data_IF_330129377777
#
_entry.id   IF_330129377777
#
_cell.length_a   1.000
_cell.length_b   1.000
_cell.length_c   1.000
_cell.angle_alpha   90.00
_cell.angle_beta   90.00
_cell.angle_gamma   90.00
#
_symmetry.space_group_name_H-M   'P 1'
#
loop_
_entity.id
_entity.type
_entity.pdbx_description
1 polymer ?
#
# COMPACT_ATOMS: atom_id res chain seq x y z
N UNK A 1 -25.42 26.90 -61.26
CA UNK A 1 -23.94 26.80 -61.28
C UNK A 1 -24.12 27.15 -59.81
N UNK A 2 -23.75 25.85 -58.87
CA UNK A 2 -22.82 24.83 -58.57
C UNK A 2 -21.74 25.38 -58.62
N UNK A 3 -22.07 24.99 -56.70
CA UNK A 3 -20.41 24.84 -55.88
C UNK A 3 -20.89 24.08 -54.61
N UNK A 4 -20.86 22.65 -55.06
CA UNK A 4 -20.87 21.91 -53.68
C UNK A 4 -19.31 21.93 -52.90
N UNK A 5 -19.71 21.97 -51.63
CA UNK A 5 -18.65 22.12 -50.53
C UNK A 5 -18.63 21.32 -50.00
N UNK A 6 -18.05 19.67 -50.24
CA UNK A 6 -17.89 18.59 -49.49
C UNK A 6 -16.73 18.37 -48.47
N UNK A 7 -17.06 19.04 -47.48
CA UNK A 7 -16.39 19.14 -46.45
C UNK A 7 -16.45 17.97 -45.75
N UNK A 8 -15.31 16.43 -45.84
CA UNK A 8 -15.47 15.56 -44.99
C UNK A 8 -15.13 15.84 -43.43
N UNK A 9 -15.77 15.18 -42.24
CA UNK A 9 -14.74 15.74 -41.11
C UNK A 9 -13.57 15.01 -41.09
N UNK A 10 -12.51 15.02 -41.39
CA UNK A 10 -11.41 14.28 -40.92
C UNK A 10 -11.37 13.48 -39.68
N UNK A 11 -11.14 11.98 -39.49
CA UNK A 11 -11.02 11.04 -38.76
C UNK A 11 -9.90 11.16 -37.92
N UNK A 12 -10.56 12.05 -36.83
CA UNK A 12 -9.75 12.43 -35.64
C UNK A 12 -9.53 11.20 -34.71
N UNK A 13 -8.41 10.18 -35.34
CA UNK A 13 -8.26 9.39 -35.11
C UNK A 13 -8.08 9.51 -33.10
N UNK A 14 -9.32 8.48 -32.44
CA UNK A 14 -9.08 8.27 -31.21
C UNK A 14 -7.43 8.29 -30.61
N UNK A 15 -7.04 9.05 -30.70
CA UNK A 15 -5.22 9.00 -30.16
C UNK A 15 -5.44 8.79 -28.50
N UNK A 16 -5.46 7.97 -27.77
CA UNK A 16 -5.28 7.78 -26.16
C UNK A 16 -3.88 8.67 -26.28
N UNK A 17 -4.22 9.45 -25.17
CA UNK A 17 -2.94 10.58 -24.98
C UNK A 17 -1.97 9.54 -23.96
N UNK A 18 -0.64 9.80 -24.31
CA UNK A 18 -0.26 8.89 -23.99
C UNK A 18 0.90 9.54 -22.98
N UNK A 19 0.95 8.72 -22.53
CA UNK A 19 1.72 8.78 -20.84
C UNK A 19 3.51 9.63 -20.53
N UNK A 20 3.23 10.32 -20.30
CA UNK A 20 4.34 11.65 -20.05
C UNK A 20 5.09 10.16 -19.57
N UNK A 21 6.74 10.83 -20.18
CA UNK A 21 7.78 10.27 -19.33
C UNK A 21 8.16 10.20 -18.13
N UNK A 22 7.71 11.18 -17.47
CA UNK A 22 8.23 11.48 -15.63
C UNK A 22 7.24 10.29 -15.29
N UNK A 23 6.13 10.02 -15.72
CA UNK A 23 5.10 9.28 -14.93
C UNK A 23 5.95 7.78 -15.09
N UNK A 24 6.81 7.28 -16.09
CA UNK A 24 7.14 5.99 -16.12
C UNK A 24 8.51 6.08 -15.08
N UNK A 25 9.17 7.25 -15.27
CA UNK A 25 10.62 7.73 -14.19
C UNK A 25 9.84 7.34 -12.74
N UNK A 26 8.32 7.97 -12.32
CA UNK A 26 7.99 7.51 -11.04
C UNK A 26 7.40 5.60 -10.71
N UNK A 27 7.04 5.29 -12.10
CA UNK A 27 6.31 4.07 -11.57
C UNK A 27 7.84 3.04 -11.99
N UNK A 28 9.21 3.00 -12.54
CA UNK A 28 10.17 2.47 -12.27
C UNK A 28 10.80 2.41 -10.76
N UNK A 29 10.67 3.80 -10.49
CA UNK A 29 10.99 4.36 -9.53
C UNK A 29 10.46 3.14 -7.64
N UNK A 30 8.75 3.54 -8.17
CA UNK A 30 8.04 2.88 -7.45
C UNK A 30 8.17 1.42 -7.20
N UNK A 31 8.33 0.77 -8.52
CA UNK A 31 8.81 -0.70 -8.52
C UNK A 31 10.27 -1.32 -7.53
N UNK A 32 11.29 -0.56 -8.28
CA UNK A 32 12.54 -1.00 -7.32
C UNK A 32 12.35 -0.59 -5.70
N UNK A 33 11.82 0.20 -5.15
CA UNK A 33 11.66 0.49 -3.53
C UNK A 33 10.66 -0.22 -3.48
N UNK A 34 9.80 -1.05 -3.63
CA UNK A 34 8.71 -1.71 -3.26
C UNK A 34 9.57 -3.10 -3.22
N UNK A 35 10.71 -3.53 -4.21
CA UNK A 35 10.92 -4.67 -4.41
C UNK A 35 11.88 -4.67 -3.54
N UNK A 36 12.79 -3.67 -3.22
CA UNK A 36 13.81 -3.43 -2.32
C UNK A 36 13.64 -3.48 -0.46
N UNK A 37 12.30 -2.94 -0.65
CA UNK A 37 11.89 -3.18 0.66
C UNK A 37 11.25 -4.75 1.18
N UNK A 38 10.50 -4.71 -0.01
CA UNK A 38 10.21 -6.21 0.51
C UNK A 38 10.97 -7.81 0.06
N UNK A 39 12.40 -7.15 -0.01
CA UNK A 39 14.03 -7.62 0.49
C UNK A 39 14.37 -7.58 1.54
N UNK A 40 14.34 -6.69 2.25
CA UNK A 40 14.56 -6.59 3.45
C UNK A 40 13.87 -6.83 4.28
N UNK A 41 12.41 -7.32 4.16
CA UNK A 41 11.27 -7.24 5.03
C UNK A 41 11.30 -8.81 5.66
N UNK A 42 11.83 -9.47 5.47
CA UNK A 42 11.86 -11.15 5.92
C UNK A 42 13.54 -11.35 6.86
N UNK A 43 14.33 -10.30 6.38
CA UNK A 43 15.84 -10.19 6.77
C UNK A 43 15.77 -9.42 8.30
N UNK A 44 14.71 -8.30 8.42
CA UNK A 44 15.16 -7.65 9.90
C UNK A 44 14.78 -8.07 10.61
N UNK A 45 13.82 -8.72 10.93
CA UNK A 45 13.22 -9.20 12.37
C UNK A 45 14.73 -10.34 12.82
N UNK A 46 15.02 -11.00 11.69
CA UNK A 46 15.78 -12.20 12.32
C UNK A 46 17.42 -11.51 11.96
N UNK A 47 17.43 -10.58 11.16
CA UNK A 47 18.73 -9.64 11.63
C UNK A 47 19.14 -9.10 13.03
N UNK A 48 17.75 -8.44 13.77
CA UNK A 48 17.58 -7.67 15.01
C UNK A 48 17.94 -9.09 16.04
N UNK A 49 17.24 -10.03 15.92
CA UNK A 49 17.72 -11.05 16.78
C UNK A 49 18.97 -11.63 17.05
N UNK A 50 19.88 -11.68 15.86
CA UNK A 50 21.17 -11.84 15.69
C UNK A 50 21.90 -10.71 16.90
N UNK A 51 21.22 -9.80 17.31
CA UNK A 51 22.13 -9.14 18.50
C UNK A 51 21.82 -9.58 19.78
N UNK A 52 21.34 -10.81 20.12
CA UNK A 52 21.22 -11.34 21.20
C UNK A 52 19.37 -11.10 22.03
N UNK A 53 18.69 -9.97 21.18
CA UNK A 53 17.40 -9.13 21.87
C UNK A 53 16.39 -10.46 22.08
N UNK A 54 15.53 -9.61 22.65
CA UNK A 54 14.14 -10.46 22.56
C UNK A 54 13.57 -10.16 21.57
N UNK A 55 12.46 -11.70 21.75
CA UNK A 55 11.35 -11.33 20.70
C UNK A 55 10.55 -9.94 20.02
N UNK A 56 10.17 -8.87 21.52
CA UNK A 56 9.77 -7.87 21.62
C UNK A 56 10.48 -6.78 20.65
N UNK A 57 11.58 -6.60 21.03
CA UNK A 57 12.81 -6.10 21.09
C UNK A 57 13.03 -6.05 19.18
N UNK A 58 13.01 -6.88 18.95
CA UNK A 58 13.20 -7.82 17.47
C UNK A 58 12.01 -7.36 16.66
N UNK A 59 11.19 -7.27 17.12
CA UNK A 59 9.57 -6.77 16.23
C UNK A 59 9.42 -5.44 16.35
N UNK A 60 9.91 -4.51 17.67
CA UNK A 60 10.01 -3.22 17.65
C UNK A 60 11.12 -2.34 16.81
N UNK A 61 11.84 -3.15 16.03
CA UNK A 61 12.52 -2.49 15.04
C UNK A 61 11.54 -2.12 13.05
N UNK A 62 10.58 -3.09 13.24
CA UNK A 62 9.37 -2.69 12.91
C UNK A 62 8.63 -1.27 12.86
N UNK A 63 7.97 -1.50 14.06
CA UNK A 63 7.32 -0.75 14.49
C UNK A 63 8.21 0.71 14.68
N UNK A 64 9.27 0.81 14.96
CA UNK A 64 9.86 1.92 15.12
C UNK A 64 9.98 2.73 13.45
N UNK A 65 10.05 2.07 12.72
CA UNK A 65 9.85 2.49 10.91
C UNK A 65 8.98 3.34 10.77
N UNK A 66 7.61 2.46 11.01
CA UNK A 66 6.17 3.21 10.68
C UNK A 66 5.78 3.94 11.48
N UNK A 67 6.48 3.94 13.53
CA UNK A 67 6.61 4.84 14.06
C UNK A 67 7.00 6.79 13.76
N UNK A 68 7.92 6.38 13.07
CA UNK A 68 8.73 7.48 12.33
C UNK A 68 7.75 8.23 11.15
N UNK A 69 7.98 7.47 10.41
CA UNK A 69 6.62 7.27 9.50
C UNK A 69 5.62 8.16 9.62
N UNK A 70 4.64 7.78 10.54
CA UNK A 70 3.23 8.31 11.02
C UNK A 70 3.64 10.10 11.60
N UNK A 71 4.69 10.18 12.54
CA UNK A 71 5.34 11.26 13.51
C UNK A 71 5.81 12.29 12.41
N UNK A 72 6.36 11.83 11.43
CA UNK A 72 6.77 13.03 10.77
C UNK A 72 6.35 13.55 9.30
N UNK A 73 5.07 12.85 9.55
CA UNK A 73 3.96 12.79 8.19
C UNK A 73 3.56 14.11 7.68
N UNK A 74 3.04 15.16 8.86
CA UNK A 74 2.82 16.42 8.54
C UNK A 74 4.19 16.99 8.27
N UNK A 75 5.09 17.09 8.79
CA UNK A 75 6.31 17.76 8.48
C UNK A 75 7.06 17.32 7.10
N UNK A 76 6.33 16.60 6.70
CA UNK A 76 7.06 16.06 5.13
C UNK A 76 5.75 16.90 4.35
N UNK A 77 4.89 16.91 3.99
CA UNK A 77 3.58 17.71 3.77
C UNK A 77 4.19 18.74 3.91
N UNK A 78 4.76 19.96 5.08
CA UNK A 78 5.13 21.29 5.06
C UNK A 78 6.50 21.00 4.19
N UNK A 79 7.27 20.37 4.23
CA UNK A 79 8.38 20.58 3.51
C UNK A 79 7.97 20.39 1.79
N UNK A 80 7.60 19.29 1.11
CA UNK A 80 6.69 19.85 0.16
C UNK A 80 6.05 20.98 -0.62
N UNK A 81 5.59 21.75 0.58
CA UNK A 81 4.90 23.02 -0.02
C UNK A 81 6.19 23.64 0.49
N UNK A 82 7.29 23.53 0.91
CA UNK A 82 8.12 24.83 0.66
C UNK A 82 9.24 24.61 -0.33
N UNK A 83 9.80 23.57 -0.35
CA UNK A 83 11.51 22.93 -1.07
C UNK A 83 10.82 22.51 -2.40
N UNK A 84 9.35 22.14 -2.57
CA UNK A 84 8.77 21.56 -4.07
C UNK A 84 9.17 20.03 -3.85
N UNK A 85 8.31 18.78 -5.04
CA UNK A 85 7.98 17.63 -4.19
C UNK A 85 9.47 17.07 -4.81
N UNK A 86 9.79 17.42 -5.98
CA UNK A 86 11.25 16.57 -6.89
C UNK A 86 11.93 16.54 -4.93
N UNK A 87 12.42 18.01 -5.24
CA UNK A 87 13.33 17.59 -3.97
C UNK A 87 13.24 17.53 -2.82
N UNK A 88 11.92 17.06 -1.74
CA UNK A 88 11.54 16.34 -0.80
C UNK A 88 11.93 15.03 -1.18
N UNK A 89 11.41 14.45 -2.76
CA UNK A 89 11.24 13.25 -3.21
C UNK A 89 12.10 12.72 -3.16
N UNK A 90 14.29 13.38 -3.46
CA UNK A 90 15.26 13.25 -3.78
C UNK A 90 15.59 13.14 -2.39
N UNK A 91 15.77 13.89 -1.27
CA UNK A 91 16.10 14.05 -0.08
C UNK A 91 15.42 12.73 0.73
N UNK A 92 14.46 12.31 0.38
CA UNK A 92 13.64 10.94 1.16
C UNK A 92 14.09 9.73 1.08
N UNK A 93 14.45 9.51 -0.38
CA UNK A 93 14.91 8.62 -1.04
C UNK A 93 16.77 8.31 -0.81
N UNK A 94 17.03 9.46 -0.60
CA UNK A 94 18.46 9.58 0.11
C UNK A 94 18.62 9.45 1.22
N UNK A 95 18.03 9.53 2.40
CA UNK A 95 18.04 9.86 3.82
C UNK A 95 17.10 7.73 4.04
N UNK A 96 16.66 7.43 3.17
CA UNK A 96 16.15 5.93 3.19
C UNK A 96 17.40 5.07 2.49
N UNK A 97 18.23 5.59 1.49
CA UNK A 97 19.72 4.77 1.07
C UNK A 97 20.81 4.81 1.85
N UNK A 98 21.08 6.36 2.78
CA UNK A 98 21.64 6.30 4.03
C UNK A 98 21.54 5.00 5.04
N UNK A 99 20.64 5.40 5.64
CA UNK A 99 19.78 4.28 7.23
C UNK A 99 19.94 3.23 6.64
N UNK A 100 19.58 2.87 5.66
CA UNK A 100 19.16 1.48 4.95
C UNK A 100 21.12 0.75 4.90
N UNK A 101 21.46 1.87 4.23
CA UNK A 101 22.73 1.16 4.05
C UNK A 101 23.59 1.32 5.30
N UNK A 102 23.48 2.27 6.52
CA UNK A 102 24.31 1.93 7.81
C UNK A 102 23.44 1.05 8.72
N UNK A 103 22.45 0.32 8.64
CA UNK A 103 21.72 -1.05 9.00
C UNK A 103 22.55 -2.16 8.39
N UNK A 104 23.14 -2.37 7.52
CA UNK A 104 24.46 -3.30 6.97
C UNK A 104 25.44 -3.41 7.87
N UNK A 105 26.20 -2.10 8.67
CA UNK A 105 27.06 -2.07 9.08
C UNK A 105 27.21 -2.12 10.52
N UNK A 106 25.86 -1.92 11.56
CA UNK A 106 25.36 -2.02 12.68
C UNK A 106 26.33 -3.27 13.60
N UNK A 107 26.86 -2.85 15.00
CA UNK A 107 27.78 -3.93 15.91
C UNK A 107 26.64 -3.95 16.66
N UNK A 108 25.48 -2.96 16.82
CA UNK A 108 24.56 -3.30 18.37
C UNK A 108 23.00 -3.01 17.51
N UNK A 109 21.90 -3.53 18.30
CA UNK A 109 20.76 -3.39 18.15
C UNK A 109 20.12 -2.47 18.50
N UNK A 110 20.76 -0.94 19.09
CA UNK A 110 20.39 0.38 19.13
C UNK A 110 20.74 1.33 17.77
N UNK A 111 21.79 0.77 17.66
CA UNK A 111 22.46 1.16 16.31
C UNK A 111 20.93 1.02 15.16
N UNK A 112 20.92 -0.18 14.63
CA UNK A 112 20.06 -0.90 14.07
C UNK A 112 18.08 0.04 14.10
N UNK A 113 18.01 0.00 15.59
CA UNK A 113 16.82 0.53 16.11
C UNK A 113 16.68 2.18 15.48
N UNK A 114 18.18 2.94 15.57
CA UNK A 114 18.22 4.57 15.39
C UNK A 114 18.16 4.65 13.35
N UNK A 115 18.88 3.88 13.30
CA UNK A 115 19.12 4.44 12.03
C UNK A 115 17.98 3.45 10.86
N UNK A 116 16.90 2.49 11.70
CA UNK A 116 16.00 2.20 10.68
C UNK A 116 14.57 2.89 11.07
N UNK A 117 14.55 3.64 12.52
CA UNK A 117 13.60 4.36 12.51
C UNK A 117 14.21 6.04 11.49
N UNK A 118 14.99 6.19 11.63
CA UNK A 118 15.04 7.48 10.39
C UNK A 118 15.09 7.07 9.05
N UNK A 119 15.08 6.07 8.95
CA UNK A 119 14.60 5.16 7.59
C UNK A 119 13.12 5.72 7.50
N UNK A 120 12.42 5.79 8.54
CA UNK A 120 10.98 5.95 8.64
C UNK A 120 10.97 7.73 8.55
N UNK A 121 11.36 8.34 8.41
CA UNK A 121 11.34 9.80 7.90
C UNK A 121 12.05 9.67 6.88
N UNK A 122 12.31 9.45 6.12
CA UNK A 122 12.86 9.52 4.54
C UNK A 122 11.55 8.89 3.52
N UNK A 123 11.06 7.67 4.21
CA UNK A 123 10.10 7.06 3.68
C UNK A 123 8.84 7.91 3.30
N UNK A 124 8.48 8.67 4.80
CA UNK A 124 7.82 9.44 4.31
C UNK A 124 7.59 10.83 3.44
N UNK A 125 8.65 11.25 3.45
CA UNK A 125 8.87 12.02 2.50
C UNK A 125 9.38 11.83 1.14
N UNK A 126 9.26 10.72 0.54
CA UNK A 126 9.41 10.32 -0.86
C UNK A 126 7.84 10.02 -1.00
N UNK A 127 7.25 9.15 0.02
CA UNK A 127 5.89 8.94 -0.15
C UNK A 127 4.97 9.93 -0.33
N UNK A 128 4.79 10.96 0.49
CA UNK A 128 3.95 12.28 0.13
C UNK A 128 4.30 12.85 -1.14
N UNK A 129 5.38 12.94 -1.25
CA UNK A 129 6.00 13.93 -2.87
C UNK A 129 6.23 12.84 -3.78
N UNK A 130 6.09 11.69 -3.86
CA UNK A 130 5.55 10.72 -5.04
C UNK A 130 3.97 11.17 -5.11
N UNK A 131 3.29 10.97 -4.43
CA UNK A 131 1.67 11.61 -4.38
C UNK A 131 1.26 12.53 -4.74
N UNK A 132 1.89 13.62 -4.77
CA UNK A 132 1.90 15.17 -5.11
C UNK A 132 2.25 15.15 -6.42
N UNK A 133 3.41 14.69 -6.68
CA UNK A 133 4.21 14.57 -8.17
C UNK A 133 3.16 13.79 -9.19
N UNK A 134 2.34 12.80 -8.81
CA UNK A 134 1.47 11.79 -9.72
C UNK A 134 0.29 12.77 -10.37
N UNK A 135 0.10 13.37 -9.20
CA UNK A 135 -0.87 14.32 -9.48
C UNK A 135 -0.95 15.28 -9.81
N UNK A 136 0.96 16.27 -9.95
CA UNK A 136 0.63 17.12 -10.70
C UNK A 136 1.39 17.04 -12.45
N UNK A 137 1.84 15.87 -12.51
CA UNK A 137 2.53 15.22 -14.22
C UNK A 137 1.52 15.26 -14.75
N UNK A 138 0.57 14.18 -13.92
CA UNK A 138 -0.66 13.46 -14.62
C UNK A 138 -1.71 14.26 -15.06
N UNK A 139 -1.87 14.72 -16.43
CA UNK A 139 -3.33 15.42 -16.87
C UNK A 139 -4.24 14.41 -16.49
N UNK A 140 -5.76 14.95 -16.20
CA UNK A 140 -6.67 14.84 -15.86
C UNK A 140 -7.61 13.68 -16.61
N UNK A 141 -7.09 13.45 -17.89
CA UNK A 141 -7.83 12.46 -18.07
C UNK A 141 -7.07 10.90 -18.19
N UNK A 142 -5.91 11.08 -17.88
CA UNK A 142 -5.24 10.00 -17.54
C UNK A 142 -4.72 10.00 -16.38
N UNK A 143 -5.15 10.68 -15.52
CA UNK A 143 -4.68 10.35 -14.13
C UNK A 143 -4.97 8.90 -13.00
N UNK A 144 -6.25 8.41 -13.41
CA UNK A 144 -6.70 7.32 -13.61
C UNK A 144 -5.57 6.36 -13.92
N UNK A 145 -5.29 6.34 -14.87
CA UNK A 145 -4.35 5.37 -15.70
C UNK A 145 -2.91 5.59 -14.82
N UNK A 146 -2.73 6.78 -14.55
CA UNK A 146 -1.29 6.82 -14.21
C UNK A 146 -1.02 6.32 -12.22
N UNK A 147 -2.17 6.48 -12.22
CA UNK A 147 -2.17 6.08 -10.16
C UNK A 147 -2.55 4.81 -10.88
N UNK A 148 -2.93 3.52 -11.34
CA UNK A 148 -3.41 2.54 -11.39
C UNK A 148 -2.15 1.96 -12.23
N UNK A 149 -1.01 2.11 -12.70
CA UNK A 149 -0.13 2.09 -13.17
C UNK A 149 1.07 1.87 -11.83
N UNK A 150 1.36 3.38 -11.51
CA UNK A 150 2.18 3.40 -10.13
C UNK A 150 1.68 2.05 -8.58
N UNK A 151 0.12 1.97 -8.72
CA UNK A 151 0.20 1.12 -7.73
C UNK A 151 0.20 -0.28 -7.99
N UNK A 152 -0.26 -0.87 -9.05
CA UNK A 152 0.34 -2.07 -10.20
C UNK A 152 2.12 -2.16 -9.39
N UNK A 153 2.83 -1.09 -9.65
CA UNK A 153 4.47 -1.38 -9.70
C UNK A 153 4.42 -1.49 -8.25
N UNK A 154 3.90 -1.41 -7.29
CA UNK A 154 4.27 -1.11 -6.07
C UNK A 154 3.83 -2.64 -5.57
N UNK A 155 2.78 -3.22 -5.84
CA UNK A 155 1.94 -4.73 -5.87
C UNK A 155 3.22 -5.26 -6.56
N UNK A 156 3.27 -5.57 -7.43
CA UNK A 156 4.36 -5.99 -8.31
C UNK A 156 6.05 -6.28 -7.50
N UNK A 157 6.36 -4.75 -6.95
CA UNK A 157 7.71 -5.30 -6.26
C UNK A 157 7.25 -5.78 -5.09
N UNK A 158 6.19 -5.41 -3.92
CA UNK A 158 5.78 -6.54 -2.99
C UNK A 158 5.86 -7.77 -3.17
N UNK A 159 5.58 -8.52 -4.18
CA UNK A 159 5.71 -9.64 -4.95
C UNK A 159 6.46 -10.11 -5.02
N UNK A 160 7.77 -9.92 -5.44
CA UNK A 160 8.93 -10.12 -6.11
C UNK A 160 9.88 -9.94 -5.06
N UNK A 161 9.29 -8.85 -4.34
CA UNK A 161 10.66 -8.52 -3.24
C UNK A 161 11.14 -9.96 -2.47
N UNK A 162 9.71 -10.30 -1.43
CA UNK A 162 10.25 -11.30 -0.53
C UNK A 162 10.86 -12.77 -1.28
N UNK A 163 10.94 -13.29 -2.75
CA UNK A 163 10.93 -13.54 -3.41
C UNK A 163 12.46 -13.94 -3.40
N UNK A 164 13.20 -12.81 -3.64
CA UNK A 164 14.37 -12.37 -4.32
C UNK A 164 15.27 -11.77 -2.62
N UNK A 165 14.50 -11.57 -1.42
CA UNK A 165 15.07 -11.38 -0.40
C UNK A 165 15.06 -12.88 0.32
N UNK A 166 14.61 -13.56 -0.24
CA UNK A 166 14.82 -15.05 0.54
C UNK A 166 15.85 -15.38 -0.05
N UNK A 167 16.20 -15.43 -1.15
CA UNK A 167 17.62 -15.91 -1.81
C UNK A 167 18.67 -14.97 -1.42
N UNK A 168 18.64 -13.79 -1.09
CA UNK A 168 19.57 -13.07 -0.38
C UNK A 168 19.93 -13.24 0.89
N UNK A 169 18.88 -13.49 1.41
CA UNK A 169 19.33 -13.43 3.29
C UNK A 169 19.81 -14.96 3.56
N UNK A 170 20.20 -15.95 2.56
CA UNK A 170 21.18 -17.48 2.60
C UNK A 170 22.33 -17.01 2.29
N UNK A 171 22.50 -15.41 1.60
CA UNK A 171 24.54 -15.13 1.73
C UNK A 171 24.73 -14.47 2.65
N UNK A 172 23.61 -13.73 3.45
CA UNK A 172 24.32 -12.57 4.43
C UNK A 172 22.84 -11.78 5.04
N UNK A 173 22.84 -12.16 6.11
CA UNK A 173 21.82 -11.06 6.59
C UNK A 173 21.78 -9.82 6.73
N UNK A 174 22.88 -8.55 6.30
CA UNK A 174 23.21 -7.66 5.95
C UNK A 174 22.99 -7.27 4.70
N UNK A 175 23.06 -8.60 3.65
CA UNK A 175 23.36 -8.37 1.89
C UNK A 175 22.21 -7.43 1.74
N UNK A 176 20.94 -7.87 2.11
CA UNK A 176 19.39 -7.14 1.48
C UNK A 176 19.67 -5.97 1.66
N UNK A 177 20.14 -5.15 3.10
CA UNK A 177 20.47 -3.64 3.49
C UNK A 177 21.18 -2.82 2.10
N UNK A 178 22.14 -3.72 1.95
CA UNK A 178 23.28 -3.41 0.93
C UNK A 178 22.59 -2.97 -0.71
N UNK A 179 21.70 -4.16 -0.78
CA UNK A 179 21.58 -3.64 -2.28
C UNK A 179 20.14 -3.11 -2.27
N UNK A 180 19.46 -3.21 -1.38
CA UNK A 180 18.36 -2.55 -0.98
C UNK A 180 18.90 -0.78 -0.86
N UNK A 181 20.10 -0.59 -0.46
CA UNK A 181 20.72 0.92 -0.52
C UNK A 181 21.05 1.36 -1.85
N UNK A 182 21.52 0.10 -2.26
CA UNK A 182 22.22 0.39 -3.83
C UNK A 182 20.86 0.71 -4.79
N UNK A 183 20.50 0.18 -4.56
CA UNK A 183 18.94 0.15 -5.62
C UNK A 183 18.42 2.00 -5.43
N UNK A 184 18.19 2.16 -4.44
CA UNK A 184 17.28 3.59 -3.91
C UNK A 184 18.85 4.53 -4.09
N UNK A 185 19.55 4.32 -4.05
CA UNK A 185 20.51 5.60 -4.43
C UNK A 185 20.69 4.92 -6.09
N UNK A 186 20.41 4.28 -7.00
CA UNK A 186 19.91 4.22 -8.60
C UNK A 186 18.78 4.92 -8.76
N UNK A 187 17.82 4.75 -7.92
CA UNK A 187 16.82 5.30 -8.35
C UNK A 187 16.61 7.11 -8.13
N UNK A 188 17.55 7.07 -7.04
CA UNK A 188 17.41 8.67 -6.71
C UNK A 188 18.62 9.34 -8.13
N UNK A 189 19.50 9.17 -8.52
CA UNK A 189 19.53 9.25 -9.45
C UNK A 189 19.18 9.07 -11.03
N UNK A 190 18.00 8.19 -11.52
CA UNK A 190 17.32 8.38 -12.19
C UNK A 190 16.42 9.21 -12.00
N UNK A 191 15.50 9.73 -10.72
CA UNK A 191 14.49 10.25 -11.06
C UNK A 191 15.34 12.02 -10.77
N UNK A 192 16.81 12.16 -10.65
CA UNK A 192 16.99 13.46 -10.77
C UNK A 192 17.55 13.52 -12.27
N UNK A 193 17.41 12.78 -12.95
CA UNK A 193 17.76 13.21 -14.45
C UNK A 193 16.59 12.87 -15.34
N UNK A 194 16.12 12.25 -14.72
CA UNK A 194 14.42 12.07 -15.26
C UNK A 194 13.40 13.08 -14.96
N UNK A 195 13.96 13.60 -13.80
CA UNK A 195 12.50 14.80 -13.85
C UNK A 195 13.42 16.30 -13.69
N UNK A 196 14.95 16.42 -14.10
CA UNK A 196 15.35 17.70 -14.06
C UNK A 196 14.99 18.50 -15.26
N UNK A 197 14.63 18.34 -16.19
CA UNK A 197 13.83 18.75 -17.28
C UNK A 197 12.43 18.85 -17.64
N UNK A 198 11.68 18.37 -16.86
CA UNK A 198 10.54 18.50 -16.85
C UNK A 198 9.77 19.91 -16.59
N UNK A 199 9.28 20.69 -17.69
CA UNK A 199 8.51 21.59 -17.42
C UNK A 199 7.01 21.09 -17.44
N UNK A 200 6.35 20.29 -17.08
CA UNK A 200 5.14 20.20 -16.40
C UNK A 200 5.10 20.65 -14.97
N UNK A 201 6.67 20.41 -13.93
CA UNK A 201 6.38 20.84 -12.43
C UNK A 201 6.01 22.21 -12.35
N UNK A 202 6.13 23.34 -13.62
CA UNK A 202 5.94 24.64 -13.58
C UNK A 202 4.87 24.75 -13.53
N UNK A 203 3.58 24.28 -13.73
CA UNK A 203 2.46 24.73 -13.64
C UNK A 203 1.50 24.60 -12.66
N UNK A 204 1.93 25.68 -11.78
CA UNK A 204 0.48 25.52 -10.63
C UNK A 204 -0.93 25.38 -11.08
N UNK A 205 -1.54 24.63 -10.81
CA UNK A 205 -3.27 24.35 -11.58
C UNK A 205 -3.83 24.69 -10.00
N UNK A 206 -4.82 26.04 -10.04
CA UNK A 206 -5.31 25.98 -8.82
C UNK A 206 -6.84 25.17 -8.98
N UNK A 207 -6.97 23.82 -8.74
CA UNK A 207 -7.96 23.14 -8.44
C UNK A 207 -8.94 23.41 -7.60
N UNK A 208 -10.18 24.08 -7.98
CA UNK A 208 -11.22 25.23 -7.10
C UNK A 208 -11.95 23.67 -6.75
N UNK A 209 -12.22 22.64 -5.90
CA UNK A 209 -13.13 21.44 -6.17
C UNK A 209 -13.42 21.91 -4.16
N UNK A 210 -14.80 21.72 -3.95
CA UNK A 210 -15.68 22.27 -2.38
C UNK A 210 -14.24 21.36 -1.91
N UNK A 211 -13.84 21.23 -0.91
CA UNK A 211 -12.78 20.35 0.23
C UNK A 211 -14.50 19.16 0.68
N UNK A 212 -13.95 17.90 0.60
CA UNK A 212 -14.61 16.99 1.13
C UNK A 212 -13.79 17.57 2.98
N UNK A 213 -14.58 17.95 4.03
CA UNK A 213 -14.27 17.94 5.34
C UNK A 213 -13.85 16.47 5.68
N UNK A 214 -12.86 16.07 6.57
CA UNK A 214 -12.64 14.96 7.45
C UNK A 214 -13.80 14.58 8.08
N UNK A 215 -14.63 15.59 8.94
CA UNK A 215 -15.69 15.57 9.62
C UNK A 215 -17.03 14.89 9.10
N UNK A 216 -16.97 15.59 7.54
CA UNK A 216 -18.35 14.41 6.86
C UNK A 216 -18.04 13.15 6.50
N UNK A 217 -16.45 13.08 6.29
CA UNK A 217 -16.53 11.53 5.83
C UNK A 217 -16.55 10.49 7.03
N UNK A 218 -16.38 10.57 8.16
CA UNK A 218 -16.02 10.16 9.92
C UNK A 218 -17.70 9.83 9.98
N UNK A 219 -18.63 10.67 9.59
CA UNK A 219 -19.95 10.38 10.09
C UNK A 219 -20.78 9.38 9.16
N UNK A 220 -19.85 8.76 7.82
CA UNK A 220 -20.13 7.59 7.21
C UNK A 220 -19.67 6.06 7.65
N UNK A 221 -20.90 5.37 7.93
CA UNK A 221 -20.23 3.95 8.32
C UNK A 221 -19.31 3.51 7.72
N UNK A 222 -19.58 3.21 6.44
CA UNK A 222 -18.98 2.62 5.05
C UNK A 222 -17.48 2.80 5.83
N UNK A 223 -17.10 4.53 5.36
CA UNK A 223 -15.64 4.56 6.04
C UNK A 223 -14.95 4.49 7.41
N UNK A 224 -15.69 4.57 8.41
CA UNK A 224 -15.13 3.82 9.63
C UNK A 224 -14.60 2.50 9.50
N UNK A 225 -15.92 1.59 8.86
CA UNK A 225 -15.62 -0.04 8.83
C UNK A 225 -14.27 -0.26 7.51
N UNK A 226 -14.08 0.92 6.49
CA UNK A 226 -12.82 1.23 6.03
C UNK A 226 -11.65 1.72 6.79
N UNK A 227 -11.87 2.68 8.01
CA UNK A 227 -10.22 2.92 8.79
C UNK A 227 -10.33 1.42 9.40
N UNK A 228 -11.31 0.97 10.01
CA UNK A 228 -11.07 -0.11 10.68
C UNK A 228 -10.22 -1.75 9.90
N UNK A 229 -10.80 -1.61 8.59
CA UNK A 229 -9.88 -2.89 7.84
C UNK A 229 -8.78 -2.50 7.34
N UNK A 230 -8.61 -1.12 7.27
CA UNK A 230 -7.21 -0.41 6.78
C UNK A 230 -6.08 -0.51 7.80
N UNK A 231 -6.52 -0.18 8.70
CA UNK A 231 -5.97 -0.65 10.13
C UNK A 231 -5.18 -1.99 10.47
N UNK A 232 -6.42 -3.05 10.91
CA UNK A 232 -6.43 -4.12 9.99
C UNK A 232 -5.67 -4.96 9.61
N UNK A 233 -5.25 -4.36 8.47
CA UNK A 233 -3.64 -4.69 7.12
C UNK A 233 -2.63 -4.20 7.86
N UNK A 234 -2.55 -3.09 8.25
CA UNK A 234 -1.40 -2.64 8.80
C UNK A 234 -0.68 -3.62 10.40
N UNK A 235 -1.53 -3.75 10.79
CA UNK A 235 -1.63 -4.69 12.16
C UNK A 235 -1.21 -5.80 11.99
N UNK A 236 -2.29 -6.54 10.97
CA UNK A 236 -1.94 -8.40 10.99
C UNK A 236 -1.06 -8.29 9.51
N UNK A 237 -1.10 -7.84 8.48
CA UNK A 237 -0.56 -7.96 7.74
C UNK A 237 0.80 -7.80 7.19
N UNK A 238 1.14 -5.97 7.28
CA UNK A 238 2.18 -5.60 7.16
C UNK A 238 3.38 -5.30 8.74
N UNK A 239 2.29 -5.53 9.88
CA UNK A 239 2.73 -5.30 10.99
C UNK A 239 3.46 -7.34 11.48
N UNK A 240 2.32 -7.89 12.12
CA UNK A 240 2.56 -8.72 13.09
C UNK A 240 3.50 -10.32 11.96
N UNK A 241 2.51 -10.48 10.77
CA UNK A 241 2.85 -11.54 9.81
C UNK A 241 4.19 -10.87 9.00
N UNK A 242 4.65 -9.58 9.26
CA UNK A 242 5.63 -9.03 8.73
C UNK A 242 7.13 -9.10 9.70
N UNK A 243 6.32 -8.80 11.00
CA UNK A 243 7.71 -8.81 12.08
C UNK A 243 7.88 -10.13 12.69
N UNK A 244 6.58 -10.98 12.58
CA UNK A 244 6.74 -12.53 13.54
C UNK A 244 7.06 -13.97 12.81
N UNK A 245 6.45 -13.65 11.21
CA UNK A 245 6.55 -15.05 10.36
C UNK A 245 7.88 -15.45 10.74
N UNK A 246 9.19 -14.68 10.09
CA UNK A 246 10.70 -15.10 9.70
C UNK A 246 10.45 -15.61 11.29
N UNK A 247 10.55 -15.26 12.34
CA UNK A 247 11.10 -15.84 13.64
C UNK A 247 10.33 -16.90 13.75
N UNK A 248 9.26 -16.94 13.62
CA UNK A 248 8.13 -18.36 13.56
C UNK A 248 8.95 -19.61 13.00
N UNK A 249 9.41 -19.21 11.47
CA UNK A 249 9.80 -20.03 11.09
C UNK A 249 10.57 -20.86 11.48
N UNK A 250 11.61 -19.85 11.50
CA UNK A 250 12.67 -20.23 12.30
C UNK A 250 12.94 -21.05 13.50
N UNK A 251 12.50 -20.24 14.83
CA UNK A 251 12.55 -20.25 16.38
C UNK A 251 11.25 -21.17 16.29
N UNK A 252 10.12 -21.71 16.01
CA UNK A 252 9.26 -22.44 16.24
C UNK A 252 9.52 -24.10 14.94
N UNK A 253 9.12 -23.35 13.98
CA UNK A 253 9.14 -24.33 12.65
C UNK A 253 10.92 -25.19 12.37
N UNK A 254 12.01 -23.96 13.14
CA UNK A 254 13.40 -24.93 13.19
C UNK A 254 13.93 -25.00 11.41
N UNK A 255 12.82 -24.57 10.48
CA UNK A 255 13.75 -24.17 9.27
C UNK A 255 14.31 -23.10 8.95
N UNK A 256 15.29 -23.45 7.64
CA UNK A 256 16.32 -22.60 7.32
C UNK A 256 16.16 -20.86 7.12
N UNK A 257 16.51 -20.06 7.50
CA UNK A 257 16.51 -18.17 7.15
C UNK A 257 15.82 -18.11 6.17
N UNK A 258 15.84 -18.58 4.66
CA UNK A 258 15.19 -18.30 3.67
C UNK A 258 13.94 -19.10 3.80
N UNK A 259 13.39 -19.72 4.33
CA UNK A 259 11.79 -20.64 4.42
C UNK A 259 10.81 -19.55 3.91
N UNK A 260 11.06 -18.26 4.97
CA UNK A 260 10.17 -17.70 5.33
C UNK A 260 10.00 -16.66 4.41
N UNK A 261 10.89 -16.45 3.24
CA UNK A 261 10.58 -15.97 1.65
C UNK A 261 9.41 -17.11 0.87
N UNK A 262 9.69 -18.20 0.95
CA UNK A 262 8.47 -19.10 0.57
C UNK A 262 7.17 -18.63 0.85
N UNK A 263 6.81 -18.58 1.91
CA UNK A 263 5.81 -18.25 2.97
C UNK A 263 5.34 -16.84 2.74
N UNK A 264 6.08 -15.97 2.36
CA UNK A 264 5.89 -14.24 1.52
C UNK A 264 5.18 -14.71 0.11
N UNK A 265 6.30 -15.30 -0.32
CA UNK A 265 5.87 -15.73 -1.56
C UNK A 265 4.34 -16.26 -1.87
N UNK A 266 4.06 -16.94 -1.18
CA UNK A 266 2.73 -17.85 -1.70
C UNK A 266 1.60 -17.09 -1.19
N UNK A 267 1.50 -16.08 -0.26
CA UNK A 267 0.60 -15.05 0.08
C UNK A 267 0.79 -14.04 -0.59
N UNK A 268 2.06 -13.16 -1.42
CA UNK A 268 1.24 -12.33 -2.17
C UNK A 268 1.64 -13.07 -3.72
N UNK A 269 1.95 -14.29 -4.07
CA UNK A 269 1.12 -15.00 -4.97
C UNK A 269 -0.56 -15.14 -4.79
N UNK A 270 -1.17 -15.61 -3.99
CA UNK A 270 -2.45 -15.55 -3.43
C UNK A 270 -3.24 -13.86 -3.69
N UNK A 271 -2.67 -13.10 -3.36
CA UNK A 271 -2.97 -11.74 -3.46
C UNK A 271 -2.77 -10.80 -4.46
N UNK A 272 -2.15 -11.14 -5.45
CA UNK A 272 -2.28 -10.92 -7.00
C UNK A 272 -3.24 -11.48 -7.86
N UNK A 273 -2.72 -12.84 -7.69
CA UNK A 273 -4.71 -13.50 -7.92
C UNK A 273 -5.57 -12.94 -7.86
N UNK A 274 -5.89 -12.61 -7.00
CA UNK A 274 -7.29 -12.04 -6.62
C UNK A 274 -7.56 -10.63 -6.71
N UNK A 275 -6.91 -9.74 -6.57
CA UNK A 275 -6.68 -8.39 -6.18
C UNK A 275 -6.82 -7.71 -7.67
N UNK A 276 -6.65 -7.99 -8.88
CA UNK A 276 -7.33 -7.97 -10.51
C UNK A 276 -8.55 -8.08 -10.66
N UNK A 277 -9.02 -9.42 -9.91
CA UNK A 277 -10.20 -9.84 -10.55
C UNK A 277 -11.65 -9.20 -9.28
N UNK A 278 -10.93 -8.98 -7.81
CA UNK A 278 -12.00 -7.99 -7.17
C UNK A 278 -12.15 -7.21 -7.30
N UNK A 279 -11.03 -5.78 -7.87
CA UNK A 279 -11.97 -5.34 -8.69
C UNK A 279 -12.87 -4.93 -9.13
N UNK A 280 -13.13 -5.93 -10.39
CA UNK A 280 -14.08 -6.21 -11.49
C UNK A 280 -15.41 -6.88 -10.95
N UNK A 281 -15.23 -7.48 -9.92
CA UNK A 281 -16.47 -8.40 -9.38
C UNK A 281 -17.06 -7.21 -8.30
N UNK A 282 -16.25 -6.68 -7.59
CA UNK A 282 -16.89 -5.41 -6.96
C UNK A 282 -17.54 -4.64 -7.76
N UNK A 283 -17.61 -4.41 -8.57
CA UNK A 283 -18.28 -3.97 -9.35
C UNK A 283 -20.10 -4.39 -9.59
N UNK A 284 -19.68 -5.64 -9.63
CA UNK A 284 -21.02 -6.60 -10.35
C UNK A 284 -22.18 -7.06 -8.75
N UNK A 285 -20.92 -7.57 -7.90
CA UNK A 285 -21.26 -8.42 -6.71
C UNK A 285 -21.71 -6.99 -5.18
N UNK A 286 -21.01 -6.47 -5.59
CA UNK A 286 -21.26 -5.25 -4.73
C UNK A 286 -19.27 -5.45 -3.81
N UNK A 287 -19.68 -3.78 -3.77
CA UNK A 287 -17.97 -3.93 -2.34
C UNK A 287 -18.09 -5.14 -1.18
N UNK A 288 -19.13 -4.74 -0.25
CA UNK A 288 -19.11 -5.13 1.08
C UNK A 288 -18.86 -6.70 1.49
N UNK A 289 -19.58 -7.65 0.02
CA UNK A 289 -19.74 -9.27 -0.06
C UNK A 289 -18.18 -9.38 -0.11
N UNK A 290 -17.07 -9.01 -1.01
CA UNK A 290 -16.09 -9.27 -1.52
C UNK A 290 -14.98 -8.49 -0.18
N UNK A 291 -15.22 -7.18 1.00
CA UNK A 291 -14.69 -6.84 1.44
C UNK A 291 -15.06 -7.95 3.26
N UNK A 292 -15.82 -8.26 3.18
CA UNK A 292 -16.00 -8.90 4.36
C UNK A 292 -15.88 -10.59 3.82
N UNK A 293 -16.08 -11.38 2.70
CA UNK A 293 -15.05 -12.37 2.80
C UNK A 293 -13.81 -12.38 2.76
N UNK A 294 -13.32 -11.37 2.09
CA UNK A 294 -12.09 -11.34 1.94
C UNK A 294 -11.21 -11.49 3.60
N UNK A 295 -11.99 -10.71 4.33
CA UNK A 295 -11.38 -10.12 5.68
C UNK A 295 -11.30 -11.21 6.62
N UNK A 296 -12.62 -11.99 6.84
CA UNK A 296 -13.25 -13.20 7.44
C UNK A 296 -11.91 -14.52 6.27
N UNK A 297 -11.96 -14.62 5.31
CA UNK A 297 -10.31 -15.34 4.98
C UNK A 297 -8.93 -15.02 5.33
N UNK A 298 -8.41 -13.95 5.49
CA UNK A 298 -7.58 -13.79 5.88
C UNK A 298 -7.06 -13.25 7.32
N UNK A 299 -8.26 -13.36 8.28
CA UNK A 299 -7.83 -13.51 9.81
C UNK A 299 -8.07 -14.84 10.09
N UNK A 300 -8.98 -15.56 9.43
CA UNK A 300 -8.95 -17.12 9.85
C UNK A 300 -7.84 -17.84 9.36
N UNK A 301 -7.03 -17.37 8.23
CA UNK A 301 -6.01 -18.26 7.86
C UNK A 301 -5.08 -17.57 8.59
N UNK A 302 -4.64 -16.00 9.13
CA UNK A 302 -3.44 -15.77 10.36
C UNK A 302 -3.78 -16.66 11.59
N UNK A 303 -5.09 -16.51 11.64
CA UNK A 303 -5.20 -17.54 13.42
C UNK A 303 -4.83 -18.64 12.94
N UNK A 304 -5.04 -19.29 11.95
CA UNK A 304 -4.72 -20.83 11.96
C UNK A 304 -3.24 -20.89 11.73
N UNK A 305 -2.65 -20.02 11.10
CA UNK A 305 -0.89 -19.90 10.86
C UNK A 305 0.06 -20.71 12.39
N UNK A 306 -0.65 -19.73 13.56
CA UNK A 306 -0.45 -19.66 14.78
C UNK A 306 -0.17 -21.54 15.40
N UNK A 307 -1.46 -22.10 14.71
CA UNK A 307 -1.24 -23.42 15.14
C UNK A 307 -0.25 -24.60 14.13
N UNK A 308 0.13 -24.05 13.38
CA UNK A 308 0.26 -24.92 12.08
C UNK A 308 1.79 -25.36 12.79
N UNK A 309 2.72 -26.90 12.67
CA UNK A 309 3.57 -27.37 13.09
C UNK A 309 4.68 -27.58 12.23
N UNK A 310 3.91 -27.16 10.67
CA UNK A 310 4.56 -27.66 9.58
C UNK A 310 4.75 -26.51 7.76
N UNK A 311 5.77 -26.34 7.71
CA UNK A 311 6.22 -25.32 6.32
C UNK A 311 5.22 -25.44 5.42
N UNK A 312 5.10 -26.97 5.14
CA UNK A 312 3.93 -27.12 3.62
C UNK A 312 2.45 -26.38 3.79
N UNK A 313 2.02 -26.57 5.19
CA UNK A 313 0.75 -25.76 5.49
C UNK A 313 0.74 -24.49 5.73
N UNK A 314 2.01 -24.09 6.20
CA UNK A 314 2.11 -22.88 6.48
C UNK A 314 2.43 -21.89 5.30
N UNK A 315 2.81 -22.39 4.36
CA UNK A 315 2.46 -22.02 2.51
C UNK A 315 1.02 -22.09 2.39
N UNK A 316 0.18 -22.95 2.76
CA UNK A 316 -0.57 -22.93 1.88
C UNK A 316 -1.48 -22.02 2.56
N UNK A 317 -1.52 -21.98 4.09
CA UNK A 317 -2.20 -21.15 4.74
C UNK A 317 -2.05 -19.48 4.73
N UNK A 318 -0.59 -19.36 4.14
CA UNK A 318 -0.34 -18.47 4.00
C UNK A 318 -1.00 -17.55 2.21
N UNK A 319 -0.63 -18.61 1.57
CA UNK A 319 -1.40 -18.65 -0.04
C UNK A 319 -3.34 -18.21 0.31
N UNK A 320 -3.60 -18.85 0.32
CA UNK A 320 -5.34 -18.78 1.07
C UNK A 320 -5.24 -16.96 1.55
N UNK A 321 -4.66 -16.87 2.94
CA UNK A 321 -4.53 -15.46 3.77
C UNK A 321 -4.19 -14.22 2.64
N UNK A 322 -3.11 -14.61 1.51
CA UNK A 322 -2.93 -13.44 0.04
C UNK A 322 -4.47 -13.49 -0.41
N UNK A 323 -4.99 -14.91 -1.02
CA UNK A 323 -6.11 -14.56 -1.79
C UNK A 323 -7.24 -13.56 -0.50
N UNK A 324 -7.65 -14.07 0.35
CA UNK A 324 -8.35 -13.03 1.35
C UNK A 324 -7.74 -11.62 1.31
N UNK A 325 -6.53 -11.75 1.45
CA UNK A 325 -6.00 -9.79 1.17
C UNK A 325 -6.59 -9.04 -0.18
N UNK A 326 -5.87 -9.56 -1.16
CA UNK A 326 -6.40 -9.22 -2.85
C UNK A 326 -7.85 -9.11 -2.92
N UNK A 327 -8.87 -10.18 -2.27
CA UNK A 327 -10.11 -10.09 -2.47
C UNK A 327 -10.85 -8.72 -1.86
N UNK A 328 -10.71 -8.11 -0.29
CA UNK A 328 -10.79 -7.26 0.10
C UNK A 328 -10.34 -5.61 -0.11
N UNK A 329 -8.68 -5.89 -0.66
CA UNK A 329 -8.52 -4.85 -0.78
C UNK A 329 -8.49 -3.64 -1.47
N UNK A 330 -9.23 -4.29 -2.95
CA UNK A 330 -9.11 -3.41 -3.88
C UNK A 330 -10.84 -3.16 -3.82
N UNK A 331 -11.88 -3.62 -3.47
CA UNK A 331 -12.78 -3.47 -3.51
C UNK A 331 -13.39 -2.57 -2.04
N UNK A 332 -12.38 -2.29 -0.99
CA UNK A 332 -11.99 -1.51 0.51
C UNK A 332 -11.66 0.11 -0.38
N UNK A 333 -11.03 0.06 -1.18
CA UNK A 333 -10.04 1.15 -1.87
C UNK A 333 -11.46 2.15 -2.48
N UNK A 334 -12.21 1.19 -3.58
CA UNK A 334 -13.02 1.95 -4.00
C UNK A 334 -14.49 2.27 -3.17
N UNK A 335 -14.37 1.13 -2.22
CA UNK A 335 -15.99 1.84 -1.15
C UNK A 335 -15.14 3.73 -0.46
N UNK A 336 -13.82 3.58 -0.36
CA UNK A 336 -13.47 4.60 -0.18
C UNK A 336 -13.95 6.04 -0.92
N UNK A 337 -13.12 5.65 -2.04
CA UNK A 337 -13.42 6.58 -3.03
C UNK A 337 -14.88 6.79 -3.32
N UNK A 338 -15.40 5.80 -3.37
CA UNK A 338 -17.23 6.06 -3.32
C UNK A 338 -17.78 6.99 -2.25
N UNK A 339 -17.21 7.23 -0.82
CA UNK A 339 -17.51 7.98 0.19
C UNK A 339 -17.03 9.59 -0.01
N UNK A 340 -15.76 9.56 -0.35
CA UNK A 340 -14.84 10.27 -0.20
C UNK A 340 -15.10 11.66 -1.59
N UNK A 341 -15.35 10.82 -2.52
CA UNK A 341 -15.78 11.30 -3.91
C UNK A 341 -14.55 11.89 -4.61
N UNK A 342 -14.80 12.05 -6.37
CA UNK A 342 -13.70 12.14 -7.17
C UNK A 342 -13.38 13.56 -7.56
N UNK A 343 -14.40 14.14 -6.74
CA UNK A 343 -14.23 16.15 -7.09
C UNK A 343 -14.31 17.29 -5.85
N UNK A 344 -13.64 16.45 -5.15
CA UNK A 344 -12.98 17.38 -3.98
C UNK A 344 -11.76 17.00 -3.44
N UNK A 345 -11.14 17.71 -2.45
CA UNK A 345 -9.75 17.81 -2.19
C UNK A 345 -10.30 16.80 -0.70
N UNK A 346 -10.30 15.36 -1.59
CA UNK A 346 -10.08 14.21 -0.49
C UNK A 346 -8.93 14.19 0.13
N UNK A 347 -7.59 14.48 -0.27
CA UNK A 347 -6.52 14.52 0.78
C UNK A 347 -6.59 14.33 2.18
N UNK A 348 -7.44 14.82 2.59
CA UNK A 348 -7.34 14.65 4.14
C UNK A 348 -7.89 13.47 4.51
N UNK A 349 -8.85 12.83 4.00
CA UNK A 349 -9.68 12.02 4.47
C UNK A 349 -8.98 10.58 3.59
N UNK A 350 -8.13 10.77 2.54
CA UNK A 350 -7.21 9.27 2.09
C UNK A 350 -6.19 9.31 2.92
N UNK A 351 -5.47 10.91 3.58
CA UNK A 351 -4.25 10.55 4.49
C UNK A 351 -4.93 9.72 6.08
N UNK A 352 -5.97 10.10 6.19
CA UNK A 352 -6.20 9.78 7.48
C UNK A 352 -5.99 8.33 7.50
N UNK A 353 -6.99 7.58 6.20
CA UNK A 353 -7.11 6.58 5.88
C UNK A 353 -5.62 5.45 5.53
N UNK A 354 -4.63 6.59 5.30
CA UNK A 354 -3.31 5.73 5.40
C UNK A 354 -2.73 5.57 6.50
N UNK A 355 -2.84 6.39 7.07
CA UNK A 355 -2.36 6.68 8.73
C UNK A 355 -2.99 5.49 9.96
N UNK A 356 -4.27 4.84 9.07
CA UNK A 356 -4.55 3.60 10.13
C UNK A 356 -3.97 2.81 9.87
N UNK A 357 -3.26 2.32 8.86
CA UNK A 357 -2.72 1.20 8.51
C UNK A 357 -1.11 1.41 9.14
N UNK A 358 -0.59 2.60 9.22
CA UNK A 358 0.68 2.87 9.83
C UNK A 358 0.30 2.84 11.45
N UNK A 359 -0.24 3.58 12.01
CA UNK A 359 -1.41 2.97 13.72
C UNK A 359 -0.81 1.46 13.28
N UNK A 360 -1.48 0.70 12.87
CA UNK A 360 -1.83 -0.61 13.13
C UNK A 360 -0.19 -1.19 12.73
N UNK A 361 0.74 -1.01 11.87
CA UNK A 361 2.19 -1.55 11.88
C UNK A 361 2.87 -1.14 13.17
N UNK A 362 2.53 0.30 13.49
CA UNK A 362 3.58 0.74 14.81
C UNK A 362 2.95 -0.46 16.08
N UNK A 363 1.71 -0.64 16.23
CA UNK A 363 1.32 -1.50 17.42
C UNK A 363 1.29 -2.48 17.29
N UNK A 364 1.00 -3.14 16.23
CA UNK A 364 1.01 -4.64 16.23
C UNK A 364 2.47 -5.79 16.37
N UNK A 365 3.34 -4.98 15.87
CA UNK A 365 4.66 -5.79 15.96
C UNK A 365 5.04 -5.74 17.69
N UNK A 366 4.73 -4.92 18.18
CA UNK A 366 5.15 -4.61 19.85
C UNK A 366 4.36 -5.48 20.42
N UNK A 367 2.80 -5.88 19.86
CA UNK A 367 1.90 -6.11 21.28
C UNK A 367 2.38 -7.87 20.60
N UNK A 368 2.10 -8.13 19.51
CA UNK A 368 2.68 -9.52 19.20
C UNK A 368 3.61 -10.34 19.21
N UNK A 369 4.67 -9.15 19.55
CA UNK A 369 6.18 -9.30 20.27
C UNK A 369 5.99 -9.78 21.77
N UNK A 370 5.27 -8.62 22.65
CA UNK A 370 5.11 -9.84 23.81
C UNK A 370 4.57 -10.37 24.04
N UNK A 371 3.34 -10.85 23.37
CA UNK A 371 2.33 -11.57 23.82
C UNK A 371 3.04 -13.33 23.16
N UNK A 372 4.13 -13.09 22.15
CA UNK A 372 5.03 -14.35 21.80
C UNK A 372 6.35 -14.44 22.57
N UNK A 373 6.83 -13.36 23.51
CA UNK A 373 7.42 -13.69 24.61
C UNK A 373 7.03 -14.35 25.65
N UNK A 374 5.55 -13.80 26.01
CA UNK A 374 5.24 -13.89 27.63
C UNK A 374 4.25 -15.68 27.49
N UNK A 375 4.32 -15.72 26.05
CA UNK A 375 2.90 -16.84 25.71
C UNK A 375 3.09 -18.01 24.84
N UNK A 376 2.98 -17.85 23.90
CA UNK A 376 3.46 -18.41 22.34
C UNK A 376 3.43 -17.33 21.18
N UNK A 377 3.89 -18.16 19.91
CA UNK A 377 3.84 -17.44 18.60
C UNK A 377 2.20 -17.90 18.17
N UNK A 378 1.53 -18.92 18.55
CA UNK A 378 -0.03 -19.11 18.49
C UNK A 378 -0.74 -18.29 18.89
N UNK A 379 -0.49 -17.49 20.33
CA UNK A 379 -1.43 -16.99 20.36
C UNK A 379 -1.21 -15.37 20.56
N UNK A 380 -0.19 -14.69 19.80
CA UNK A 380 -0.01 -13.46 18.97
C UNK A 380 -0.56 -13.54 17.63
N UNK A 381 -0.36 -14.86 16.78
CA UNK A 381 -1.02 -15.13 15.50
C UNK A 381 -2.41 -15.13 15.41
N UNK A 382 -3.93 -15.30 16.54
CA UNK A 382 -4.45 -15.29 16.98
C UNK A 382 -5.07 -14.13 17.45
N UNK A 383 -4.27 -12.78 17.92
CA UNK A 383 -4.50 -11.81 18.24
C UNK A 383 -4.17 -10.74 17.22
N UNK A 384 -3.48 -11.29 16.04
CA UNK A 384 -3.20 -11.16 14.50
C UNK A 384 -4.31 -11.30 13.91
N UNK A 385 -4.96 -12.41 13.59
CA UNK A 385 -6.21 -12.44 12.99
C UNK A 385 -7.39 -12.01 13.38
N UNK A 386 -7.25 -11.63 14.76
CA UNK A 386 -9.10 -11.03 15.35
C UNK A 386 -9.29 -9.57 14.67
N UNK A 387 -7.87 -8.98 14.28
CA UNK A 387 -8.48 -7.20 13.86
C UNK A 387 -9.13 -7.65 12.27
N UNK A 388 -8.63 -8.39 11.73
CA UNK A 388 -9.36 -8.16 10.44
C UNK A 388 -10.66 -8.72 10.69
N UNK A 389 -11.18 -10.00 11.69
CA UNK A 389 -12.38 -10.45 11.74
C UNK A 389 -13.11 -9.86 12.46
N UNK A 390 -12.66 -8.82 13.49
CA UNK A 390 -13.54 -7.66 14.20
C UNK A 390 -13.51 -6.68 12.89
N UNK A 391 -13.10 -6.38 12.00
CA UNK A 391 -13.14 -5.26 10.85
C UNK A 391 -14.55 -6.28 10.28
N UNK A 392 -14.18 -7.29 9.74
CA UNK A 392 -15.17 -7.75 9.21
C UNK A 392 -16.53 -7.51 9.32
N UNK A 393 -16.79 -7.70 10.91
CA UNK A 393 -17.86 -7.52 11.89
C UNK A 393 -18.48 -6.13 11.03
N UNK A 394 -17.33 -5.19 11.73
CA UNK A 394 -17.97 -3.74 10.64
C UNK A 394 -17.95 -3.49 9.72
N UNK A 395 -17.51 -4.16 8.77
CA UNK A 395 -18.09 -4.07 7.21
C UNK A 395 -19.65 -4.89 7.65
N UNK A 396 -20.07 -5.80 7.78
CA UNK A 396 -21.68 -6.10 8.53
C UNK A 396 -22.47 -5.64 8.20
N UNK A 397 -21.92 -4.25 9.27
CA UNK A 397 -23.57 -3.13 9.82
C UNK A 397 -22.98 -1.73 8.98
N UNK A 398 -21.65 -2.08 7.63
CA UNK A 398 -21.54 -0.51 7.03
C UNK A 398 -22.66 -1.06 5.74
N UNK A 399 -23.09 0.21 5.32
CA UNK A 399 -24.18 -0.16 4.41
C UNK A 399 -23.11 -0.08 2.90
N UNK A 400 -23.96 -0.80 1.82
CA UNK A 400 -23.01 -0.86 0.63
C UNK A 400 -23.15 0.06 -0.36
N UNK A 401 -21.98 0.60 -0.85
CA UNK A 401 -21.57 1.60 -1.52
C UNK A 401 -22.11 2.03 -3.10
N UNK A 402 -22.07 0.40 -3.59
CA UNK A 402 -22.20 0.38 -5.76
C UNK A 402 -24.03 0.96 -5.49
N UNK A 403 -24.05 1.67 -6.51
CA UNK A 403 -25.29 2.16 -7.16
C UNK A 403 -26.33 3.64 -6.08
N UNK A 404 -25.34 3.64 -5.01
CA UNK A 404 -25.54 4.88 -4.10
C UNK A 404 -24.90 6.30 -4.67
N UNK A 405 -23.98 6.66 -5.62
CA UNK A 405 -24.04 7.44 -6.75
C UNK A 405 -24.61 8.03 -7.84
N UNK A 406 -25.81 7.07 -8.10
CA UNK A 406 -27.14 7.52 -9.07
C UNK A 406 -27.86 8.66 -8.03
N UNK A 407 -27.05 9.45 -7.78
CA UNK A 407 -28.25 10.70 -7.36
C UNK A 407 -29.24 11.11 -7.85
N UNK A 408 -30.50 11.58 -7.23
CA UNK A 408 -31.76 11.82 -7.78
C UNK A 408 -31.85 12.81 -8.80
N UNK A 409 -30.78 13.59 -9.20
CA UNK A 409 -30.44 14.40 -10.23
C UNK A 409 -30.23 13.82 -11.55
N UNK A 410 -29.52 12.38 -11.38
CA UNK A 410 -29.39 11.50 -12.47
C UNK A 410 -29.94 11.14 -13.05
N UNK A 411 -30.81 10.12 -12.21
CA UNK A 411 -31.91 9.87 -12.58
C UNK A 411 -33.07 10.76 -13.12
N UNK A 412 -33.43 11.84 -12.70
CA UNK A 412 -34.31 12.95 -13.12
C UNK A 412 -33.85 13.24 -14.40
N UNK A 413 -32.88 13.25 -14.64
CA UNK A 413 -32.25 13.60 -15.97
C UNK A 413 -31.73 12.72 -16.97
N UNK A 414 -32.20 11.14 -16.38
CA UNK A 414 -32.37 10.26 -17.55
C UNK A 414 -33.96 10.05 -17.79
N UNK A 415 -34.78 10.18 -16.58
CA UNK A 415 -36.45 10.59 -16.80
C UNK A 415 -36.73 11.39 -17.90
N UNK A 416 -36.31 12.29 -17.84
CA UNK A 416 -36.57 13.76 -18.45
C UNK A 416 -35.89 13.27 -20.20
N UNK A 417 -35.19 12.36 -20.44
CA UNK A 417 -34.40 12.49 -21.59
C UNK A 417 -35.06 11.17 -21.82
N UNK A 418 -36.02 9.93 -21.65
CA UNK A 418 -36.62 9.19 -21.65
C UNK A 418 -37.82 10.10 -22.13
N UNK A 419 -38.59 10.75 -21.48
CA UNK A 419 -39.77 11.45 -21.97
C UNK A 419 -39.79 12.44 -22.97
N UNK A 420 -38.16 12.89 -23.27
CA UNK A 420 -38.23 13.92 -24.27
C UNK A 420 -37.88 12.74 -25.59
N UNK A 421 -37.75 11.62 -25.80
CA UNK A 421 -37.41 10.74 -26.81
C UNK A 421 -38.56 9.81 -27.23
N UNK A 422 -40.13 9.79 -27.17
CA UNK A 422 -40.72 9.56 -27.44
C UNK A 422 -41.28 9.97 -28.88
N UNK A 423 -41.86 8.70 -29.73
CA UNK A 423 -42.00 8.50 -31.09
C UNK A 423 -43.03 9.80 -31.33
N UNK A 424 -42.33 10.79 -32.59
CA UNK A 424 -43.08 11.25 -33.76
C UNK A 424 -43.44 9.76 -34.00
N UNK A 425 -44.89 10.32 -34.65
CA UNK A 425 -45.18 9.25 -35.73
C UNK A 425 -45.73 10.21 -36.66
#
# INVERSE_FOLDING_TARGET
MGDRVSGCPGNEADTKPRLPWEIWVLVVACLVIALGFGVVAPALPQYARSFGVSVTAATAVVSSFAAFRLVFAPAAGALVQRLGERWVYMSGLLIVALSTGCCAFVHDYWQLLVFRSLGGVGSTMFTVSAAALLVRIAPEEIRGRAQGLYGSSFLLGMVAGPVLGSAVVGLSLSAPFIIYAAALVAVAVLVHFGLRRSTLLEVADEHHGAPVTLKSALHHRTFLAALMSNFSAGWAIFGIRGALLPLFVIEALHQRPGAAGLVFAAFAAGDVSTAFLAGSWSDDIGRKPLVVAGLVVCGSTVVAMGFTSSLPALIVLSLIGGIGAGLYASPQQAAVADVVGSRGRAGTALATFQMTSDIGLVIGPVVAGVIAEHTSYGWAFVVGGAMPLIAAVAWVFAPETLGRLASPQVRSMQEVAEDVGGPER
#
